data_IF_813084784429
#
_entry.id   IF_813084784429
#
_cell.length_a   1.000
_cell.length_b   1.000
_cell.length_c   1.000
_cell.angle_alpha   90.00
_cell.angle_beta   90.00
_cell.angle_gamma   90.00
#
_symmetry.space_group_name_H-M   'P 1'
#
loop_
_entity.id
_entity.type
_entity.pdbx_description
1 polymer ?
#
# COMPACT_ATOMS: atom_id res chain seq x y z
N UNK A 1 -0.97 -16.78 46.92
CA UNK A 1 0.60 -16.02 46.06
C UNK A 1 0.73 -16.53 44.68
N UNK A 2 1.08 -18.15 44.69
CA UNK A 2 2.07 -18.89 43.88
C UNK A 2 0.98 -18.69 42.14
N UNK A 3 -0.09 -19.09 42.25
CA UNK A 3 -0.89 -18.82 41.40
C UNK A 3 -1.15 -17.55 40.61
N UNK A 4 -1.41 -16.45 41.70
CA UNK A 4 -1.17 -15.32 40.58
C UNK A 4 0.45 -14.59 39.73
N UNK A 5 1.60 -15.32 40.50
CA UNK A 5 2.62 -15.27 40.23
C UNK A 5 2.76 -15.58 38.89
N UNK A 6 2.16 -16.87 38.70
CA UNK A 6 1.90 -17.54 37.20
C UNK A 6 1.44 -17.24 36.16
N UNK A 7 -0.13 -16.36 36.41
CA UNK A 7 -0.78 -15.38 35.75
C UNK A 7 -0.17 -14.82 35.28
N UNK A 8 0.72 -13.59 35.88
CA UNK A 8 1.23 -12.55 35.69
C UNK A 8 2.72 -12.99 34.39
N UNK A 9 2.84 -13.94 35.09
CA UNK A 9 4.09 -14.38 34.38
C UNK A 9 4.02 -14.93 33.01
N UNK A 10 2.59 -16.03 32.86
CA UNK A 10 1.60 -16.37 31.39
C UNK A 10 1.48 -15.22 30.54
N UNK A 11 0.90 -14.36 31.28
CA UNK A 11 0.86 -12.59 30.23
C UNK A 11 2.14 -12.17 29.88
N UNK A 12 3.35 -12.08 30.56
CA UNK A 12 4.47 -11.65 30.42
C UNK A 12 5.37 -12.39 29.30
N UNK A 13 4.87 -13.56 29.19
CA UNK A 13 5.83 -14.45 28.03
C UNK A 13 4.74 -14.29 27.01
N UNK A 14 3.51 -14.42 26.55
CA UNK A 14 2.52 -13.83 25.37
C UNK A 14 3.12 -12.95 24.66
N UNK A 15 2.95 -11.34 25.96
CA UNK A 15 3.74 -9.98 25.30
C UNK A 15 5.14 -10.73 24.71
N UNK A 16 6.00 -11.25 25.37
CA UNK A 16 7.07 -11.18 24.57
C UNK A 16 7.24 -12.32 23.35
N UNK A 17 6.31 -13.14 23.16
CA UNK A 17 6.10 -13.99 22.24
C UNK A 17 5.27 -12.68 21.37
N UNK A 18 4.47 -12.00 21.25
CA UNK A 18 3.94 -10.98 20.14
C UNK A 18 4.67 -10.41 19.85
N UNK A 19 5.71 -9.44 20.83
CA UNK A 19 6.55 -8.49 20.20
C UNK A 19 7.81 -9.17 19.73
N UNK A 20 8.37 -10.08 20.11
CA UNK A 20 9.30 -11.01 19.03
C UNK A 20 8.58 -11.14 17.43
N UNK A 21 7.24 -11.69 17.51
CA UNK A 21 6.94 -11.88 16.21
C UNK A 21 6.79 -10.23 15.02
N UNK A 22 6.43 -9.44 15.93
CA UNK A 22 6.79 -7.93 15.52
C UNK A 22 7.61 -7.54 15.18
N UNK A 23 8.84 -8.08 16.10
CA UNK A 23 10.00 -7.57 15.20
C UNK A 23 10.37 -8.45 14.02
N UNK A 24 9.97 -9.34 14.16
CA UNK A 24 10.20 -10.32 12.89
C UNK A 24 9.55 -9.77 11.60
N UNK A 25 8.03 -9.29 12.33
CA UNK A 25 7.44 -8.88 10.70
C UNK A 25 8.15 -7.62 10.67
N UNK A 26 8.15 -6.37 11.32
CA UNK A 26 9.14 -5.27 11.08
C UNK A 26 10.33 -5.68 10.04
N UNK A 27 10.92 -7.01 10.69
CA UNK A 27 12.33 -7.10 9.73
C UNK A 27 12.12 -7.52 8.82
N UNK A 28 11.02 -8.28 8.36
CA UNK A 28 10.61 -8.96 7.03
C UNK A 28 10.19 -7.72 5.79
N UNK A 29 8.99 -6.90 6.59
CA UNK A 29 8.85 -6.00 5.73
C UNK A 29 9.17 -4.68 5.02
N UNK A 30 10.67 -4.53 6.08
CA UNK A 30 11.52 -3.43 6.78
C UNK A 30 12.65 -3.85 5.45
N UNK A 31 12.46 -3.50 4.19
CA UNK A 31 13.36 -3.45 3.09
C UNK A 31 14.48 -1.83 2.62
N UNK A 32 14.10 -1.12 3.31
CA UNK A 32 15.39 -0.07 3.01
C UNK A 32 16.57 -0.54 2.85
N UNK A 33 18.07 -0.38 2.48
CA UNK A 33 19.60 -1.41 2.27
C UNK A 33 20.13 0.40 2.55
N UNK A 34 19.30 1.48 3.68
CA UNK A 34 19.64 2.72 4.31
C UNK A 34 20.82 1.85 5.41
N UNK A 35 21.55 3.26 5.78
CA UNK A 35 23.13 2.83 6.58
C UNK A 35 22.46 2.53 7.87
N UNK A 36 21.14 3.19 8.38
CA UNK A 36 20.79 3.01 9.49
C UNK A 36 20.05 1.74 9.87
N UNK A 37 20.00 0.85 8.75
CA UNK A 37 18.90 -0.14 8.92
C UNK A 37 19.19 -1.09 10.20
N UNK A 38 20.32 -1.36 10.59
CA UNK A 38 20.98 -2.10 11.67
C UNK A 38 20.70 -1.49 12.92
N UNK A 39 20.15 -0.13 13.23
CA UNK A 39 20.17 0.65 14.25
C UNK A 39 18.24 0.38 14.48
N UNK A 40 17.46 0.33 13.34
CA UNK A 40 16.38 0.35 12.95
C UNK A 40 15.91 -1.14 13.18
N UNK A 41 16.14 -2.15 13.24
CA UNK A 41 16.16 -3.41 13.58
C UNK A 41 16.64 -3.80 14.98
N UNK A 42 17.61 -3.01 15.96
CA UNK A 42 18.12 -3.45 16.77
C UNK A 42 16.88 -2.70 17.78
N UNK A 43 16.78 -1.36 17.27
CA UNK A 43 15.72 -1.06 18.15
C UNK A 43 13.95 -1.80 18.22
N UNK A 44 14.09 -1.98 17.62
CA UNK A 44 12.88 -2.59 17.37
C UNK A 44 13.03 -4.04 17.83
N UNK A 45 13.85 -4.73 18.96
CA UNK A 45 14.21 -5.27 19.81
C UNK A 45 13.70 -5.25 21.14
N UNK A 46 13.85 -3.32 21.75
CA UNK A 46 13.98 -3.21 22.66
C UNK A 46 12.53 -3.91 23.31
N UNK A 47 11.11 -3.73 22.82
CA UNK A 47 10.17 -4.26 23.29
C UNK A 47 9.77 -5.88 24.27
N UNK A 48 10.58 -6.45 23.00
CA UNK A 48 11.37 -7.93 23.49
C UNK A 48 12.14 -7.48 25.34
N UNK A 49 12.90 -7.03 25.41
CA UNK A 49 13.80 -7.02 26.56
C UNK A 49 13.07 -6.48 27.33
N UNK A 50 12.03 -5.22 27.28
CA UNK A 50 11.09 -4.68 28.33
C UNK A 50 9.96 -6.42 28.79
N UNK A 51 9.40 -6.88 27.97
CA UNK A 51 8.82 -7.85 28.33
C UNK A 51 9.43 -8.89 29.09
N UNK A 52 10.78 -9.29 28.55
CA UNK A 52 11.17 -10.40 29.26
C UNK A 52 11.68 -9.57 30.83
N UNK A 53 11.40 -8.87 30.98
CA UNK A 53 11.70 -7.98 32.40
C UNK A 53 10.61 -8.20 33.29
N UNK A 54 9.10 -7.72 32.69
CA UNK A 54 7.91 -8.60 33.54
C UNK A 54 8.13 -9.63 33.82
N UNK A 55 8.01 -10.60 32.63
CA UNK A 55 8.03 -12.17 32.99
C UNK A 55 9.53 -12.27 34.20
N UNK A 56 10.69 -11.76 34.55
CA UNK A 56 11.59 -12.08 35.47
C UNK A 56 11.51 -11.21 36.72
N UNK A 57 10.42 -10.16 36.44
CA UNK A 57 10.18 -9.75 37.93
C UNK A 57 8.50 -9.67 37.37
N UNK A 58 8.08 -10.10 38.03
CA UNK A 58 6.39 -10.00 37.45
C UNK A 58 5.54 -9.20 39.10
N UNK A 59 4.84 -8.23 38.33
CA UNK A 59 4.36 -7.10 39.20
C UNK A 59 3.03 -7.82 39.88
N UNK A 60 3.72 -8.25 41.01
CA UNK A 60 1.92 -8.77 42.36
C UNK A 60 1.70 -7.94 42.83
N UNK A 61 0.28 -7.70 43.48
CA UNK A 61 -0.35 -6.81 44.43
C UNK A 61 -0.85 -7.48 45.04
N UNK A 62 -1.18 -7.26 46.62
CA UNK A 62 -1.38 -7.78 47.26
C UNK A 62 -2.97 -8.05 47.42
N UNK A 63 -3.42 -7.13 46.75
CA UNK A 63 -5.14 -6.65 46.90
C UNK A 63 -5.97 -7.42 45.49
N UNK A 64 -6.78 -7.81 45.70
CA UNK A 64 -7.63 -8.33 44.18
C UNK A 64 -8.39 -7.57 43.52
N UNK A 65 -8.41 -6.14 43.66
CA UNK A 65 -8.94 -5.45 42.72
C UNK A 65 -7.17 -4.69 41.86
N UNK A 66 -6.47 -4.80 42.46
CA UNK A 66 -5.01 -3.88 41.77
C UNK A 66 -4.64 -5.00 41.17
N UNK A 67 -4.41 -6.36 41.48
CA UNK A 67 -3.84 -7.61 40.83
C UNK A 67 -4.87 -7.71 39.25
N UNK A 68 -6.43 -7.52 39.19
CA UNK A 68 -7.44 -7.32 38.29
C UNK A 68 -6.96 -6.20 37.48
N UNK A 69 -6.61 -5.06 38.17
CA UNK A 69 -5.68 -3.82 36.95
C UNK A 69 -4.63 -4.58 36.11
N UNK A 70 -3.72 -4.98 36.80
CA UNK A 70 -2.59 -5.53 36.36
C UNK A 70 -2.73 -6.70 35.49
N UNK A 71 -3.46 -7.61 35.18
CA UNK A 71 -3.88 -8.40 34.08
C UNK A 71 -4.55 -7.70 33.10
N UNK A 72 -5.35 -6.92 33.97
CA UNK A 72 -6.19 -6.22 32.30
C UNK A 72 -5.12 -5.28 31.63
N UNK A 73 -4.06 -4.44 31.91
CA UNK A 73 -3.34 -3.62 31.44
C UNK A 73 -1.90 -4.58 30.32
N UNK A 74 -2.14 -5.96 31.06
CA UNK A 74 -1.45 -7.05 29.57
C UNK A 74 -2.12 -7.52 28.68
N UNK A 75 -3.48 -7.71 29.40
CA UNK A 75 -4.58 -8.19 28.72
C UNK A 75 -4.39 -7.44 27.14
N UNK A 76 -4.66 -6.52 27.73
CA UNK A 76 -5.35 -5.17 26.72
C UNK A 76 -3.93 -4.63 25.87
N UNK A 77 -3.03 -4.46 26.58
CA UNK A 77 -1.53 -4.49 25.26
C UNK A 77 -1.67 -5.97 24.42
N UNK A 78 -1.60 -7.10 24.71
CA UNK A 78 -2.09 -8.13 23.90
C UNK A 78 -3.17 -8.10 22.88
N UNK A 79 -4.22 -7.21 22.91
CA UNK A 79 -5.27 -7.14 21.81
C UNK A 79 -4.94 -5.97 21.26
N UNK A 80 -4.24 -5.08 21.50
CA UNK A 80 -3.66 -4.15 21.32
C UNK A 80 -2.62 -4.95 19.75
N UNK A 81 -1.62 -5.48 20.28
CA UNK A 81 -0.57 -6.01 19.63
C UNK A 81 -1.60 -6.90 18.39
N UNK A 82 -2.27 -8.02 18.68
CA UNK A 82 -2.86 -8.91 17.86
C UNK A 82 -3.46 -8.29 16.28
N UNK A 83 -4.54 -7.66 16.36
CA UNK A 83 -4.59 -6.75 15.01
C UNK A 83 -3.32 -6.48 14.26
N UNK A 84 -2.90 -5.54 14.93
CA UNK A 84 -1.41 -4.94 14.25
C UNK A 84 -0.40 -5.79 13.79
N UNK A 85 -0.50 -6.62 14.10
CA UNK A 85 0.56 -7.80 13.51
C UNK A 85 0.07 -8.37 12.42
N UNK A 86 -1.61 -8.69 12.88
CA UNK A 86 -2.17 -9.28 11.47
C UNK A 86 -2.47 -7.81 10.17
N UNK A 87 -2.72 -6.64 10.66
CA UNK A 87 -2.34 -6.14 9.28
C UNK A 87 -0.98 -5.36 8.51
N UNK A 88 -0.01 -5.46 9.29
CA UNK A 88 1.39 -5.94 8.97
C UNK A 88 1.40 -6.95 8.27
N UNK A 89 1.15 -8.09 8.68
CA UNK A 89 1.57 -9.40 7.85
C UNK A 89 0.49 -9.40 6.61
N UNK A 90 -0.40 -8.85 6.67
CA UNK A 90 -1.28 -8.61 4.89
C UNK A 90 -1.15 -7.63 4.22
N UNK A 91 -0.26 -6.67 4.76
CA UNK A 91 0.73 -5.98 3.45
C UNK A 91 1.43 -6.56 3.50
N UNK A 92 2.91 -7.03 3.65
CA UNK A 92 3.70 -8.36 3.38
C UNK A 92 3.29 -9.01 2.44
N UNK A 93 1.83 -9.76 2.65
CA UNK A 93 1.38 -11.07 1.65
C UNK A 93 1.01 -10.02 0.38
N UNK A 94 0.31 -8.40 0.37
CA UNK A 94 0.44 -7.73 -0.60
C UNK A 94 1.57 -7.06 -1.60
N UNK A 95 2.63 -7.57 -1.36
CA UNK A 95 3.40 -6.87 -1.99
C UNK A 95 4.20 -5.46 -1.56
N UNK A 96 3.78 -4.59 -0.82
CA UNK A 96 4.08 -3.18 -0.71
C UNK A 96 4.99 -2.70 -0.21
N UNK A 97 6.12 -2.18 -0.81
CA UNK A 97 7.24 -1.28 -0.08
C UNK A 97 6.71 -0.16 1.06
N UNK A 98 7.00 -0.37 2.09
CA UNK A 98 6.62 0.63 3.07
C UNK A 98 7.71 1.61 3.52
N UNK A 99 7.43 2.65 3.88
CA UNK A 99 8.68 3.80 4.12
C UNK A 99 8.26 3.27 5.89
N UNK A 100 8.74 3.16 6.37
CA UNK A 100 8.85 2.94 8.56
C UNK A 100 8.30 3.32 8.84
N UNK A 101 7.20 4.14 8.68
CA UNK A 101 6.91 5.88 9.70
C UNK A 101 5.21 4.88 9.13
N UNK A 102 4.66 3.86 9.78
CA UNK A 102 2.78 3.54 9.80
C UNK A 102 2.04 4.92 9.94
N UNK A 103 1.12 5.22 9.23
CA UNK A 103 0.42 6.52 9.77
C UNK A 103 0.02 6.39 11.00
N UNK A 104 -0.57 7.66 11.22
CA UNK A 104 -0.30 8.06 12.75
C UNK A 104 -1.76 6.82 13.62
N UNK A 105 -2.54 6.93 12.71
CA UNK A 105 -3.86 5.58 12.76
C UNK A 105 -3.05 4.18 13.30
N UNK A 106 -2.26 3.77 12.33
CA UNK A 106 -1.76 2.44 12.99
C UNK A 106 -0.21 2.56 13.63
N UNK A 107 0.43 3.45 13.71
CA UNK A 107 1.38 3.61 14.78
C UNK A 107 1.05 3.81 16.60
N UNK A 108 -0.48 4.15 16.53
CA UNK A 108 -1.15 3.97 18.07
C UNK A 108 -1.31 2.68 18.57
N UNK A 109 -1.56 1.91 18.42
CA UNK A 109 -2.06 0.83 18.89
C UNK A 109 -0.79 0.37 19.53
N UNK A 110 -0.09 0.65 18.56
CA UNK A 110 2.06 -0.08 18.65
C UNK A 110 1.96 0.53 20.13
N UNK A 111 2.00 2.07 19.93
CA UNK A 111 2.35 3.19 21.19
C UNK A 111 1.64 2.80 22.65
N UNK A 112 0.71 2.07 22.65
CA UNK A 112 -0.25 1.98 23.70
C UNK A 112 0.13 0.55 24.14
N UNK A 113 0.19 -0.55 23.41
CA UNK A 113 0.81 -1.40 23.68
C UNK A 113 2.31 -1.74 24.24
N UNK A 114 3.00 -0.63 23.96
CA UNK A 114 4.69 -0.78 24.53
C UNK A 114 4.38 0.15 25.99
N UNK A 115 3.40 1.13 25.69
CA UNK A 115 3.47 1.66 27.21
C UNK A 115 2.68 1.05 28.45
N UNK A 116 1.84 -0.10 28.25
CA UNK A 116 0.98 -0.80 29.38
C UNK A 116 2.41 -2.15 28.71
N UNK A 117 3.36 -2.50 28.69
CA UNK A 117 4.12 -3.48 28.99
C UNK A 117 5.27 -2.94 29.46
N UNK A 118 5.85 -1.85 29.33
CA UNK A 118 6.82 -0.98 29.96
C UNK A 118 6.14 -0.75 31.27
N UNK A 119 4.88 -0.68 31.70
CA UNK A 119 4.40 -0.60 32.92
C UNK A 119 4.45 -1.43 33.58
N UNK A 120 4.21 -2.84 32.96
CA UNK A 120 4.21 -3.84 33.54
C UNK A 120 5.70 -4.33 34.46
N UNK A 121 6.81 -3.92 33.18
CA UNK A 121 7.87 -4.02 33.57
C UNK A 121 8.40 -3.29 34.62
N UNK A 122 7.58 -1.82 34.99
CA UNK A 122 8.18 -0.76 35.57
C UNK A 122 7.52 -0.97 37.01
N UNK A 123 6.73 -1.55 37.00
CA UNK A 123 5.81 -2.21 38.40
C UNK A 123 6.51 -3.55 38.98
N UNK A 124 7.16 -4.27 38.63
CA UNK A 124 7.97 -5.31 38.42
C UNK A 124 9.34 -4.97 39.03
N UNK A 125 9.94 -4.17 38.29
CA UNK A 125 11.56 -3.53 38.92
C UNK A 125 11.38 -3.12 39.96
N UNK A 126 10.25 -1.89 40.18
CA UNK A 126 9.80 -0.87 41.42
C UNK A 126 9.78 -2.00 42.52
N UNK A 127 8.87 -3.22 42.67
CA UNK A 127 8.92 -4.23 43.39
C UNK A 127 10.53 -4.77 43.78
N UNK A 128 11.11 -5.20 43.19
CA UNK A 128 12.42 -6.03 43.31
C UNK A 128 13.51 -5.13 43.81
N UNK A 129 13.38 -3.74 43.33
CA UNK A 129 14.28 -2.72 44.09
C UNK A 129 13.92 -1.79 45.80
N UNK A 130 12.70 -1.73 45.42
CA UNK A 130 12.28 -1.14 46.75
C UNK A 130 11.74 -2.49 48.38
N UNK A 131 11.46 -3.46 47.72
CA UNK A 131 11.81 -4.80 48.72
C UNK A 131 10.33 -4.31 49.07
N UNK A 132 9.72 -5.63 49.89
CA UNK A 132 8.49 -6.23 50.17
C UNK A 132 7.68 -5.01 50.96
N UNK A 133 8.35 -3.85 51.36
CA UNK A 133 8.04 -3.56 52.60
C UNK A 133 7.73 -1.72 52.71
N UNK A 134 8.23 -1.65 51.74
CA UNK A 134 8.33 -0.10 51.13
C UNK A 134 6.80 0.01 50.64
N UNK A 135 6.66 1.63 51.22
CA UNK A 135 5.11 1.81 51.05
C UNK A 135 4.67 1.81 49.49
N UNK A 136 3.32 1.24 49.65
CA UNK A 136 2.54 1.27 48.39
C UNK A 136 2.69 2.93 47.30
N UNK A 137 2.18 3.52 47.99
CA UNK A 137 1.93 5.04 46.84
C UNK A 137 3.60 5.59 46.33
N UNK A 138 4.84 5.13 47.08
CA UNK A 138 5.88 5.11 46.42
C UNK A 138 6.32 4.01 45.53
N UNK A 139 6.12 2.41 45.37
CA UNK A 139 5.90 1.58 44.32
C UNK A 139 5.45 2.01 43.34
N UNK A 140 4.41 2.31 43.23
CA UNK A 140 3.45 2.72 42.29
C UNK A 140 3.71 3.97 41.54
N UNK A 141 4.66 4.85 42.45
CA UNK A 141 5.18 5.99 41.64
C UNK A 141 6.20 5.63 40.77
N UNK A 142 7.24 5.18 41.32
CA UNK A 142 8.56 4.89 40.95
C UNK A 142 8.35 3.87 39.58
N UNK A 143 7.33 2.54 39.92
CA UNK A 143 6.70 1.34 38.85
C UNK A 143 6.48 2.89 37.36
N UNK A 144 5.51 3.59 37.74
CA UNK A 144 4.89 3.96 36.52
C UNK A 144 6.14 4.94 36.15
N UNK A 145 7.10 5.66 36.89
CA UNK A 145 7.45 6.33 36.25
C UNK A 145 8.98 5.58 35.59
N UNK A 146 9.26 4.55 36.20
CA UNK A 146 10.04 3.50 35.08
C UNK A 146 9.61 2.91 33.91
N UNK A 147 7.88 2.71 33.95
CA UNK A 147 6.98 2.58 32.98
C UNK A 147 7.31 3.31 31.64
N UNK A 148 7.06 4.73 32.21
CA UNK A 148 7.28 6.45 31.34
C UNK A 148 8.31 6.04 30.62
N UNK A 149 10.01 5.92 31.42
CA UNK A 149 10.83 5.81 30.95
C UNK A 149 11.17 4.97 29.90
N UNK A 150 11.05 3.81 30.32
CA UNK A 150 10.87 2.72 28.89
C UNK A 150 10.23 2.95 27.68
N UNK A 151 8.77 3.35 28.30
CA UNK A 151 8.05 3.84 27.16
C UNK A 151 8.78 4.76 26.20
N UNK A 152 9.41 5.69 26.41
CA UNK A 152 9.77 7.21 26.08
C UNK A 152 10.96 6.83 25.15
N UNK A 153 11.71 6.12 25.79
CA UNK A 153 12.93 5.37 25.50
C UNK A 153 13.31 4.49 24.63
N UNK A 154 12.23 3.56 24.31
CA UNK A 154 12.24 2.47 23.21
C UNK A 154 11.39 3.32 22.41
N UNK A 155 10.60 3.95 22.34
CA UNK A 155 9.58 4.68 21.46
C UNK A 155 10.11 5.64 20.53
N UNK A 156 11.19 6.84 20.87
CA UNK A 156 12.16 7.61 20.52
C UNK A 156 13.05 6.92 20.06
N UNK A 157 14.02 6.07 20.52
CA UNK A 157 15.34 5.36 19.68
C UNK A 157 14.24 4.60 18.50
N UNK A 158 13.61 3.68 18.58
CA UNK A 158 12.83 3.26 17.39
C UNK A 158 12.50 4.44 16.34
N UNK A 159 11.80 5.49 16.59
CA UNK A 159 11.17 6.30 15.98
C UNK A 159 12.16 7.56 15.14
N UNK A 160 13.41 7.54 15.96
CA UNK A 160 14.31 8.45 15.65
C UNK A 160 15.71 7.48 14.50
N UNK A 161 15.56 5.98 14.89
CA UNK A 161 16.32 5.09 14.15
C UNK A 161 15.41 5.18 12.88
N UNK A 162 14.70 5.30 13.01
CA UNK A 162 13.45 5.37 11.56
C UNK A 162 13.34 6.33 10.85
N UNK A 163 13.07 7.23 11.53
CA UNK A 163 13.57 9.14 10.71
C UNK A 163 14.80 9.35 10.18
N UNK A 164 15.81 8.58 11.11
CA UNK A 164 16.66 9.25 10.35
C UNK A 164 17.32 8.30 9.24
N UNK A 165 16.90 7.02 9.30
CA UNK A 165 17.47 6.29 8.06
C UNK A 165 16.39 6.75 7.02
N UNK A 166 14.80 7.03 7.11
CA UNK A 166 14.31 8.07 6.04
C UNK A 166 14.85 9.15 5.51
N UNK A 167 15.58 9.87 6.67
CA UNK A 167 16.29 10.92 5.88
C UNK A 167 17.41 10.37 5.32
N UNK A 168 17.82 9.61 5.52
CA UNK A 168 19.34 9.32 5.13
C UNK A 168 19.07 8.44 3.44
N UNK A 169 17.71 8.29 3.23
CA UNK A 169 17.24 7.36 2.01
C UNK A 169 17.02 8.43 1.01
N UNK A 170 16.36 10.04 1.91
CA UNK A 170 15.53 10.82 0.92
C UNK A 170 16.48 11.55 -0.31
N UNK A 171 17.89 11.27 -0.51
CA UNK A 171 18.18 11.77 -1.60
C UNK A 171 19.56 10.63 -2.17
N UNK A 172 19.04 9.32 -1.88
CA UNK A 172 19.77 7.97 -2.46
C UNK A 172 18.39 7.73 -3.44
N UNK A 173 18.45 7.30 -4.62
CA UNK A 173 17.75 6.50 -5.13
C UNK A 173 17.84 5.00 -4.72
N UNK A 174 15.94 4.86 -4.91
CA UNK A 174 15.85 3.48 -4.42
C UNK A 174 16.53 2.45 -4.69
N UNK A 175 16.80 1.71 -3.85
CA UNK A 175 17.45 0.28 -4.25
C UNK A 175 16.48 -0.56 -5.62
N UNK A 176 15.55 -0.39 -5.30
CA UNK A 176 14.67 -1.56 -6.25
C UNK A 176 12.91 -0.18 -6.23
N UNK A 177 12.09 -0.21 -7.36
CA UNK A 177 11.17 0.13 -7.79
C UNK A 177 10.78 -0.83 -7.99
N UNK A 178 8.85 -0.51 -7.80
CA UNK A 178 8.07 -1.44 -8.62
C UNK A 178 7.63 -1.16 -10.24
N UNK A 179 8.03 0.02 -10.46
CA UNK A 179 8.10 1.10 -11.44
C UNK A 179 9.42 1.20 -12.69
N UNK A 180 10.36 0.16 -12.42
CA UNK A 180 11.53 0.20 -13.19
C UNK A 180 12.59 -0.06 -12.49
N UNK A 181 13.81 -0.14 -13.33
CA UNK A 181 15.08 0.09 -12.70
C UNK A 181 15.86 1.36 -12.25
N UNK A 182 15.99 1.31 -10.91
CA UNK A 182 16.61 2.36 -10.33
C UNK A 182 18.04 2.70 -10.34
N UNK A 183 18.69 1.88 -11.70
CA UNK A 183 20.06 2.56 -11.99
C UNK A 183 20.34 4.50 -11.86
N UNK A 184 20.63 4.77 -11.54
CA UNK A 184 20.72 6.49 -11.74
C UNK A 184 21.27 7.23 -13.04
N UNK A 185 22.72 6.13 -13.87
CA UNK A 185 23.20 5.98 -14.99
C UNK A 185 22.63 5.96 -16.36
N UNK A 186 21.41 5.24 -16.33
CA UNK A 186 20.54 5.21 -17.23
C UNK A 186 19.49 5.75 -17.44
N UNK A 187 19.71 6.33 -18.83
CA UNK A 187 18.44 7.62 -18.50
C UNK A 187 17.44 7.29 -19.27
N UNK A 188 15.83 7.52 -18.92
CA UNK A 188 15.18 7.22 -20.09
C UNK A 188 14.68 7.93 -21.31
N UNK A 189 14.14 7.43 -22.19
CA UNK A 189 14.27 7.66 -23.83
C UNK A 189 13.60 8.84 -23.77
N UNK A 190 13.60 9.74 -24.63
CA UNK A 190 13.02 10.88 -25.45
C UNK A 190 11.58 10.30 -25.26
N UNK A 191 10.68 11.64 -25.22
CA UNK A 191 9.30 11.46 -25.34
C UNK A 191 9.19 11.11 -26.43
N UNK A 192 9.54 11.52 -27.62
CA UNK A 192 9.33 10.74 -29.51
C UNK A 192 10.01 9.63 -29.16
N UNK A 193 10.79 9.09 -28.97
CA UNK A 193 11.67 7.43 -28.83
C UNK A 193 10.51 6.68 -28.58
N UNK A 194 11.15 5.40 -28.45
CA UNK A 194 10.90 3.88 -28.27
C UNK A 194 10.05 3.91 -27.23
N UNK A 195 8.70 3.69 -27.05
CA UNK A 195 8.05 3.37 -25.73
C UNK A 195 7.44 1.65 -25.89
N UNK A 196 7.45 1.45 -24.76
CA UNK A 196 6.87 -0.02 -24.64
C UNK A 196 5.86 -0.15 -23.10
N UNK A 197 4.92 -1.39 -23.39
CA UNK A 197 4.45 -1.87 -22.14
C UNK A 197 5.06 -2.92 -21.94
N UNK A 198 5.73 -3.19 -20.75
CA UNK A 198 6.24 -4.03 -20.64
C UNK A 198 6.20 -5.49 -20.30
N UNK A 199 6.89 -6.30 -20.62
CA UNK A 199 6.25 -7.91 -20.71
C UNK A 199 4.85 -9.02 -19.10
N UNK A 200 5.10 -8.07 -18.32
CA UNK A 200 4.42 -8.55 -17.48
C UNK A 200 3.76 -7.05 -16.23
N UNK A 201 2.93 -7.37 -16.04
CA UNK A 201 2.94 -6.04 -14.97
C UNK A 201 1.57 -6.53 -13.83
N UNK A 202 1.65 -5.60 -13.18
CA UNK A 202 0.48 -5.65 -12.11
C UNK A 202 -0.22 -4.15 -12.42
N UNK A 203 -1.44 -3.83 -12.82
CA UNK A 203 -2.21 -2.87 -13.53
C UNK A 203 -3.28 -2.35 -13.12
N UNK A 204 -3.09 -1.53 -12.69
CA UNK A 204 -4.63 -0.57 -11.77
C UNK A 204 -5.34 0.79 -13.02
N UNK A 205 -5.72 1.18 -12.58
CA UNK A 205 -6.52 2.09 -13.52
C UNK A 205 -8.03 2.60 -12.56
N UNK A 206 -8.10 3.88 -12.26
CA UNK A 206 -8.69 4.75 -11.59
C UNK A 206 -9.70 6.10 -12.55
N UNK A 207 -10.78 5.70 -12.85
CA UNK A 207 -11.05 6.36 -14.41
C UNK A 207 -12.38 7.45 -13.59
N UNK A 208 -12.38 8.60 -12.99
CA UNK A 208 -13.40 9.80 -12.45
C UNK A 208 -14.17 10.51 -14.13
N UNK A 209 -15.92 10.46 -13.84
CA UNK A 209 -16.26 11.62 -15.05
C UNK A 209 -17.21 12.43 -14.31
N UNK A 210 -17.44 13.66 -14.98
CA UNK A 210 -18.12 14.74 -14.50
C UNK A 210 -18.77 15.49 -15.25
N UNK A 211 -19.88 15.53 -14.94
CA UNK A 211 -20.56 16.51 -15.91
C UNK A 211 -20.91 18.13 -15.16
N UNK A 212 -20.84 19.56 -15.80
CA UNK A 212 -21.00 20.53 -15.21
C UNK A 212 -20.83 20.76 -13.64
N UNK A 213 -19.61 19.84 -13.10
CA UNK A 213 -19.25 19.60 -11.96
C UNK A 213 -19.43 18.53 -11.06
N UNK A 214 -20.77 17.73 -11.63
CA UNK A 214 -21.30 16.69 -10.97
C UNK A 214 -20.79 15.78 -11.47
N UNK A 215 -20.47 14.59 -9.97
CA UNK A 215 -19.69 13.26 -10.36
C UNK A 215 -20.94 12.41 -11.20
N UNK A 216 -20.41 11.41 -12.44
CA UNK A 216 -21.24 10.44 -12.93
C UNK A 216 -20.98 9.17 -12.55
N UNK A 217 -19.73 9.33 -11.13
CA UNK A 217 -19.39 8.01 -11.04
C UNK A 217 -18.08 7.52 -11.07
N UNK A 218 -17.50 6.48 -11.11
CA UNK A 218 -16.25 6.21 -10.88
C UNK A 218 -15.81 4.29 -11.64
N UNK A 219 -14.79 4.54 -11.50
CA UNK A 219 -14.28 3.01 -12.16
C UNK A 219 -12.75 2.73 -11.56
N UNK A 220 -12.67 1.90 -10.50
CA UNK A 220 -11.27 1.21 -9.95
C UNK A 220 -11.36 0.04 -10.92
N UNK A 221 -10.09 -0.33 -11.07
CA UNK A 221 -10.30 -1.42 -11.93
C UNK A 221 -8.20 -1.90 -11.38
N UNK A 222 -8.28 -3.41 -11.36
CA UNK A 222 -6.91 -3.68 -11.13
C UNK A 222 -6.96 -4.89 -11.56
N UNK A 223 -5.65 -5.42 -11.70
CA UNK A 223 -5.19 -6.69 -12.44
C UNK A 223 -3.82 -6.76 -12.47
N UNK A 224 -3.60 -7.78 -13.15
CA UNK A 224 -2.30 -8.21 -13.58
C UNK A 224 -2.20 -9.23 -15.03
N UNK A 225 -0.87 -9.11 -15.39
CA UNK A 225 -0.81 -9.84 -17.03
C UNK A 225 1.00 -10.19 -16.96
N UNK A 226 0.96 -11.44 -17.26
CA UNK A 226 2.11 -12.03 -17.71
C UNK A 226 2.02 -12.41 -19.29
N UNK A 227 2.89 -12.02 -20.14
CA UNK A 227 3.27 -12.23 -21.75
C UNK A 227 1.87 -11.90 -22.33
N UNK A 228 1.22 -12.91 -22.69
CA UNK A 228 -0.63 -12.26 -23.56
C UNK A 228 -1.70 -12.66 -22.33
N UNK A 229 -1.09 -13.27 -21.04
CA UNK A 229 -1.96 -13.42 -20.23
C UNK A 229 -1.96 -12.65 -19.63
N UNK A 230 -3.92 -12.31 -18.71
CA UNK A 230 -4.60 -11.34 -18.50
C UNK A 230 -5.81 -11.67 -17.60
N UNK A 231 -5.45 -11.34 -16.23
CA UNK A 231 -6.91 -10.91 -15.91
C UNK A 231 -6.95 -9.61 -14.66
N UNK A 232 -8.20 -8.89 -14.98
CA UNK A 232 -8.39 -8.12 -13.92
C UNK A 232 -9.60 -8.12 -13.45
N UNK A 233 -10.22 -7.09 -12.19
CA UNK A 233 -11.68 -6.78 -12.03
C UNK A 233 -11.30 -5.64 -12.05
N UNK A 234 -12.55 -4.78 -11.96
CA UNK A 234 -13.22 -3.74 -12.08
C UNK A 234 -14.14 -3.38 -11.14
N UNK A 235 -14.33 -3.07 -9.97
CA UNK A 235 -15.37 -1.98 -9.24
C UNK A 235 -16.43 -1.05 -9.90
N UNK A 236 -17.18 -0.72 -10.40
CA UNK A 236 -17.72 0.10 -11.26
C UNK A 236 -19.14 0.85 -10.44
N UNK A 237 -19.50 2.06 -9.75
CA UNK A 237 -20.16 2.58 -9.59
C UNK A 237 -20.38 4.12 -10.30
N UNK A 238 -20.92 3.85 -11.46
CA UNK A 238 -21.84 5.02 -12.00
C UNK A 238 -23.10 5.14 -12.39
N UNK A 239 -23.47 6.31 -12.77
CA UNK A 239 -24.96 6.50 -12.81
C UNK A 239 -25.67 5.30 -13.19
N UNK A 240 -25.57 4.39 -14.58
CA UNK A 240 -25.70 3.58 -15.44
C UNK A 240 -25.25 2.46 -14.92
N UNK A 241 -24.48 2.27 -14.74
CA UNK A 241 -23.08 0.58 -14.32
C UNK A 241 -23.13 0.32 -12.27
N UNK A 242 -23.36 -0.63 -12.10
CA UNK A 242 -22.74 -0.66 -10.57
C UNK A 242 -22.62 -2.57 -10.56
N UNK A 243 -21.12 -2.61 -9.95
CA UNK A 243 -20.89 -3.74 -9.65
C UNK A 243 -19.28 -4.05 -9.71
N UNK A 244 -19.19 -4.89 -9.95
CA UNK A 244 -17.68 -5.90 -9.58
C UNK A 244 -17.72 -6.77 -11.55
N UNK A 245 -17.41 -6.31 -12.28
CA UNK A 245 -17.02 -6.36 -13.88
C UNK A 245 -15.13 -7.05 -13.82
N UNK A 246 -15.12 -7.99 -15.13
CA UNK A 246 -13.89 -8.28 -14.69
C UNK A 246 -13.49 -9.06 -16.22
N UNK A 247 -12.21 -9.49 -16.60
CA UNK A 247 -11.93 -10.11 -17.62
C UNK A 247 -10.68 -11.05 -17.50
N UNK A 248 -10.54 -12.32 -17.60
CA UNK A 248 -9.14 -13.03 -18.37
C UNK A 248 -8.85 -13.99 -19.23
N UNK A 249 -7.83 -13.47 -19.56
CA UNK A 249 -7.72 -14.58 -20.58
C UNK A 249 -6.58 -15.37 -20.20
N UNK A 250 -6.42 -16.96 -20.71
CA UNK A 250 -5.22 -17.65 -20.02
C UNK A 250 -4.52 -18.67 -21.31
N UNK A 251 -3.97 -18.35 -22.19
CA UNK A 251 -3.67 -19.20 -23.24
C UNK A 251 -5.33 -18.80 -24.63
N UNK A 252 -5.45 -19.75 -24.84
CA UNK A 252 -6.71 -19.33 -25.94
C UNK A 252 -7.99 -19.53 -24.72
N UNK A 253 -8.23 -19.82 -23.62
CA UNK A 253 -9.43 -19.56 -23.11
C UNK A 253 -9.65 -17.93 -22.03
N UNK A 254 -10.65 -17.97 -22.64
CA UNK A 254 -11.12 -16.41 -21.98
C UNK A 254 -12.28 -16.53 -20.52
N UNK A 255 -12.31 -15.30 -19.58
CA UNK A 255 -13.66 -15.53 -19.12
C UNK A 255 -14.12 -14.01 -18.89
N UNK A 256 -15.25 -13.93 -18.65
CA UNK A 256 -15.87 -12.47 -18.22
C UNK A 256 -16.80 -12.29 -16.89
N UNK A 257 -16.79 -11.68 -16.29
CA UNK A 257 -17.27 -11.22 -14.99
C UNK A 257 -18.35 -10.10 -15.13
N UNK A 258 -19.78 -10.30 -15.13
CA UNK A 258 -20.86 -9.64 -14.86
C UNK A 258 -21.18 -9.32 -13.58
N UNK A 259 -22.09 -8.48 -13.01
CA UNK A 259 -22.21 -8.10 -11.84
C UNK A 259 -22.98 -8.96 -11.15
N UNK A 260 -23.02 -9.30 -10.00
CA UNK A 260 -23.66 -10.59 -9.23
C UNK A 260 -23.68 -11.91 -10.00
N UNK A 261 -23.08 -12.54 -11.34
CA UNK A 261 -22.37 -13.40 -11.86
C UNK A 261 -21.24 -13.94 -11.36
N UNK A 262 -21.06 -15.33 -11.21
CA UNK A 262 -19.75 -15.95 -11.43
C UNK A 262 -18.80 -15.17 -12.26
N UNK A 263 -17.31 -15.63 -12.60
CA UNK A 263 -16.88 -16.01 -13.76
C UNK A 263 -17.19 -16.76 -14.66
N UNK A 264 -17.50 -16.68 -15.85
CA UNK A 264 -18.04 -17.53 -17.26
C UNK A 264 -17.04 -17.33 -17.99
N UNK A 265 -16.92 -18.55 -18.64
CA UNK A 265 -16.14 -18.33 -20.08
C UNK A 265 -16.64 -18.24 -21.35
N UNK A 266 -15.82 -17.39 -22.01
CA UNK A 266 -16.49 -16.68 -23.07
C UNK A 266 -15.57 -16.87 -24.35
N UNK A 267 -15.53 -16.51 -25.40
CA UNK A 267 -15.06 -16.50 -26.86
C UNK A 267 -13.79 -15.89 -26.34
N UNK A 268 -12.61 -15.63 -26.91
CA UNK A 268 -11.20 -15.06 -26.58
C UNK A 268 -11.16 -13.67 -27.47
N UNK A 269 -11.76 -13.61 -28.47
CA UNK A 269 -11.92 -12.46 -29.84
C UNK A 269 -12.54 -11.03 -28.35
N UNK A 270 -13.68 -11.15 -27.89
CA UNK A 270 -14.10 -10.20 -27.04
C UNK A 270 -13.10 -9.54 -26.16
N UNK A 271 -12.16 -10.67 -25.72
CA UNK A 271 -10.96 -10.15 -24.45
C UNK A 271 -9.66 -10.04 -25.04
N UNK A 272 -9.81 -9.87 -26.37
CA UNK A 272 -8.41 -9.63 -27.27
C UNK A 272 -8.66 -8.18 -27.41
N UNK A 273 -7.42 -7.13 -26.72
CA UNK A 273 -7.63 -5.79 -26.36
C UNK A 273 -7.58 -5.26 -25.39
N UNK A 274 -8.06 -6.07 -24.29
CA UNK A 274 -8.66 -5.79 -22.89
C UNK A 274 -7.44 -5.56 -22.06
N UNK A 275 -5.93 -5.66 -22.82
CA UNK A 275 -4.69 -4.91 -21.66
C UNK A 275 -4.77 -3.37 -21.62
N UNK A 276 -5.73 -2.81 -20.80
CA UNK A 276 -5.90 -1.52 -20.59
C UNK A 276 -4.68 -0.64 -20.84
N UNK A 277 -3.61 -1.21 -20.71
CA UNK A 277 -1.84 -0.29 -20.08
C UNK A 277 -1.13 -0.35 -21.61
N UNK A 278 -1.45 -1.67 -22.32
CA UNK A 278 -1.34 -1.65 -23.92
C UNK A 278 -1.95 -1.07 -24.48
N UNK A 279 -2.88 -1.01 -24.39
CA UNK A 279 -3.54 -0.94 -25.22
C UNK A 279 -3.72 1.05 -25.78
N UNK A 280 -3.97 1.29 -24.19
CA UNK A 280 -3.07 2.63 -24.14
C UNK A 280 -1.59 3.13 -25.06
N UNK A 281 -0.70 2.36 -24.67
CA UNK A 281 0.80 2.30 -24.81
C UNK A 281 0.45 2.75 -26.70
N UNK A 282 -0.61 1.02 -27.36
CA UNK A 282 -0.50 0.84 -28.53
C UNK A 282 -1.36 1.64 -29.50
N UNK A 283 -2.45 2.72 -28.55
CA UNK A 283 -3.32 3.39 -29.41
C UNK A 283 -2.93 5.15 -28.93
N UNK A 284 -2.77 5.26 -27.92
CA UNK A 284 -2.77 6.70 -27.30
C UNK A 284 -1.72 6.90 -27.47
N UNK A 285 -0.63 6.33 -27.14
CA UNK A 285 1.08 6.44 -27.04
C UNK A 285 1.64 5.68 -28.48
N UNK A 286 0.96 5.94 -29.49
CA UNK A 286 1.44 5.33 -30.57
C UNK A 286 2.58 5.81 -31.78
N UNK A 287 3.73 6.28 -31.99
CA UNK A 287 4.66 7.03 -32.48
C UNK A 287 4.14 8.26 -33.01
N UNK A 288 2.64 8.54 -34.04
CA UNK A 288 2.87 9.47 -34.76
C UNK A 288 1.69 10.53 -33.91
N UNK A 289 1.44 9.83 -32.74
CA UNK A 289 0.40 11.04 -31.43
C UNK A 289 1.79 11.45 -30.48
N UNK A 290 3.05 11.05 -30.58
CA UNK A 290 4.37 11.13 -29.83
C UNK A 290 5.26 12.51 -30.56
N UNK A 291 5.04 12.18 -31.78
CA UNK A 291 5.89 13.26 -32.49
C UNK A 291 5.81 14.87 -32.17
N UNK A 292 4.85 15.38 -31.05
CA UNK A 292 4.90 16.87 -30.84
C UNK A 292 4.56 16.00 -29.17
N UNK A 293 5.35 15.25 -28.78
CA UNK A 293 5.34 15.13 -27.51
C UNK A 293 6.11 16.32 -26.39
N UNK A 294 5.66 16.86 -25.18
CA UNK A 294 6.61 17.99 -24.96
C UNK A 294 7.09 17.46 -23.66
N UNK A 295 8.28 17.59 -23.32
CA UNK A 295 8.96 17.41 -22.26
C UNK A 295 9.28 17.85 -20.93
N UNK A 296 8.47 17.40 -20.39
CA UNK A 296 8.85 18.06 -19.02
C UNK A 296 9.96 18.16 -17.91
N UNK A 297 10.96 16.87 -17.89
CA UNK A 297 11.91 16.57 -17.66
C UNK A 297 11.69 15.20 -17.22
N UNK A 298 12.78 15.09 -16.19
CA UNK A 298 13.09 13.94 -15.29
C UNK A 298 12.72 13.74 -14.01
N UNK A 299 12.05 12.49 -13.49
CA UNK A 299 11.29 12.66 -12.16
C UNK A 299 11.56 11.50 -11.71
N UNK A 300 11.62 11.29 -10.42
CA UNK A 300 12.08 9.64 -9.90
C UNK A 300 10.70 9.68 -9.29
N UNK A 301 10.19 8.32 -9.84
CA UNK A 301 8.74 7.83 -9.12
C UNK A 301 9.19 6.64 -8.41
N UNK A 302 8.88 6.69 -7.32
CA UNK A 302 9.46 5.56 -6.10
C UNK A 302 10.93 5.40 -6.17
N UNK A 303 11.54 5.99 -6.75
CA UNK A 303 12.92 6.00 -7.04
C UNK A 303 13.30 5.90 -8.22
N UNK A 304 12.53 5.03 -8.93
CA UNK A 304 13.16 4.76 -10.31
C UNK A 304 12.75 6.21 -11.34
N UNK A 305 14.17 6.48 -11.89
CA UNK A 305 14.21 8.13 -13.13
C UNK A 305 12.98 7.42 -14.25
N UNK A 306 12.20 8.67 -14.44
CA UNK A 306 11.14 8.53 -15.43
C UNK A 306 11.42 9.15 -15.89
N UNK A 307 11.11 9.93 -17.39
CA UNK A 307 10.94 10.99 -18.18
C UNK A 307 9.35 11.35 -17.93
N UNK A 308 8.97 12.42 -17.74
CA UNK A 308 7.50 13.16 -17.90
C UNK A 308 6.98 13.74 -19.17
N UNK A 309 6.42 13.04 -19.54
CA UNK A 309 6.01 13.73 -21.61
C UNK A 309 4.86 14.01 -21.54
N UNK A 310 4.25 14.62 -21.78
CA UNK A 310 2.91 15.58 -22.45
C UNK A 310 2.67 14.98 -24.03
N UNK A 311 1.31 14.87 -24.21
CA UNK A 311 0.67 14.55 -25.39
C UNK A 311 -0.68 15.24 -25.48
N UNK A 312 -0.75 15.84 -26.60
CA UNK A 312 -2.30 16.13 -26.43
C UNK A 312 -3.01 15.20 -27.41
N UNK A 313 -4.32 14.47 -26.69
CA UNK A 313 -5.06 13.70 -27.70
C UNK A 313 -6.62 13.87 -27.81
N UNK A 314 -7.01 13.27 -28.74
CA UNK A 314 -8.70 13.87 -28.99
C UNK A 314 -9.49 12.69 -28.22
N UNK A 315 -10.75 13.14 -28.11
CA UNK A 315 -12.21 12.04 -27.57
C UNK A 315 -11.77 10.40 -28.26
N UNK A 316 -11.88 10.19 -29.74
CA UNK A 316 -11.56 9.20 -30.67
C UNK A 316 -10.34 8.46 -30.07
N UNK A 317 -9.59 8.63 -30.00
CA UNK A 317 -8.21 8.73 -30.06
C UNK A 317 -8.05 7.33 -28.44
N UNK A 318 -8.57 8.49 -27.49
CA UNK A 318 -9.01 7.89 -26.07
C UNK A 318 -9.92 6.77 -26.23
N UNK A 319 -10.94 6.92 -26.93
CA UNK A 319 -12.40 5.80 -26.41
C UNK A 319 -11.74 4.61 -27.34
N UNK A 320 -10.66 4.60 -28.26
CA UNK A 320 -10.08 3.79 -29.00
C UNK A 320 -9.55 3.35 -27.66
N UNK A 321 -8.44 3.85 -26.96
CA UNK A 321 -7.62 3.48 -25.94
C UNK A 321 -8.30 2.72 -24.54
N UNK A 322 -8.90 3.37 -24.33
CA UNK A 322 -9.97 3.01 -23.11
C UNK A 322 -11.32 2.35 -23.50
N UNK A 323 -11.31 1.34 -24.22
CA UNK A 323 -12.53 0.66 -23.80
C UNK A 323 -14.05 0.58 -22.78
N UNK A 324 -13.39 0.67 -21.36
CA UNK A 324 -14.04 1.15 -19.88
C UNK A 324 -14.53 2.38 -19.89
N UNK A 325 -14.27 3.40 -21.16
CA UNK A 325 -15.43 4.52 -21.44
C UNK A 325 -17.32 4.32 -21.03
N UNK A 326 -17.13 3.13 -21.85
CA UNK A 326 -18.60 2.27 -22.24
C UNK A 326 -19.26 2.35 -20.71
N UNK A 327 -18.96 2.11 -19.79
CA UNK A 327 -19.57 2.09 -18.33
C UNK A 327 -19.95 3.51 -18.25
N UNK A 328 -19.96 4.48 -18.58
CA UNK A 328 -20.25 5.83 -18.48
C UNK A 328 -21.41 6.19 -19.25
N UNK A 329 -21.30 5.78 -20.73
CA UNK A 329 -22.36 5.45 -21.84
C UNK A 329 -22.09 4.50 -22.20
N UNK A 330 -23.23 3.87 -23.01
CA UNK A 330 -23.08 2.68 -24.03
C UNK A 330 -22.69 2.72 -25.18
N UNK A 331 -22.50 3.86 -26.09
CA UNK A 331 -21.97 4.56 -26.71
C UNK A 331 -21.19 5.86 -26.89
N UNK A 332 -20.05 6.11 -26.26
CA UNK A 332 -19.96 7.79 -25.80
C UNK A 332 -19.68 8.01 -27.60
N UNK A 333 -20.08 9.70 -28.00
CA UNK A 333 -19.43 10.09 -28.93
C UNK A 333 -18.50 11.02 -28.18
N UNK A 334 -17.40 11.29 -28.41
CA UNK A 334 -16.28 11.88 -27.93
C UNK A 334 -15.52 12.57 -29.38
N UNK A 335 -16.06 12.74 -30.35
CA UNK A 335 -15.08 13.24 -32.07
C UNK A 335 -14.81 14.82 -31.55
N UNK A 336 -15.46 15.77 -30.38
CA UNK A 336 -14.98 16.56 -29.73
C UNK A 336 -14.50 16.89 -29.01
N UNK A 337 -14.11 15.99 -28.03
CA UNK A 337 -13.19 15.95 -26.71
C UNK A 337 -11.99 16.13 -27.10
N UNK A 338 -11.41 17.12 -26.55
CA UNK A 338 -9.82 17.35 -26.18
C UNK A 338 -9.24 17.17 -25.06
N UNK A 339 -8.25 17.01 -24.88
CA UNK A 339 -7.34 16.76 -23.31
C UNK A 339 -6.13 16.44 -23.41
N UNK A 340 -5.38 16.16 -22.57
CA UNK A 340 -4.06 15.86 -22.25
C UNK A 340 -3.89 14.71 -21.76
N UNK A 341 -2.53 13.70 -22.59
CA UNK A 341 -1.85 12.84 -21.68
C UNK A 341 -0.72 13.20 -20.68
N UNK A 342 -0.45 12.73 -19.85
CA UNK A 342 0.64 12.92 -18.66
C UNK A 342 1.44 11.44 -18.88
N UNK A 343 2.80 10.91 -19.54
CA UNK A 343 3.10 9.58 -19.21
C UNK A 343 4.50 9.59 -19.08
N UNK A 344 4.84 8.54 -18.21
CA UNK A 344 5.87 8.35 -17.48
C UNK A 344 6.93 6.97 -18.43
N UNK A 345 8.17 7.35 -18.77
CA UNK A 345 8.62 6.71 -19.82
C UNK A 345 10.09 6.40 -18.72
N UNK A 346 10.51 5.10 -18.16
CA UNK A 346 11.26 4.48 -17.21
C UNK A 346 12.49 4.39 -17.82
N UNK A 347 13.69 4.07 -17.17
CA UNK A 347 15.02 3.59 -17.98
C UNK A 347 14.95 2.72 -18.61
N UNK A 348 14.45 1.77 -19.00
CA UNK A 348 14.02 0.61 -19.52
C UNK A 348 13.28 0.94 -20.21
N UNK A 349 12.66 1.98 -21.00
CA UNK A 349 11.57 2.00 -22.11
C UNK A 349 10.38 1.61 -21.79
N UNK A 350 10.12 1.87 -20.94
CA UNK A 350 8.60 0.85 -20.26
C UNK A 350 7.74 2.50 -19.82
N UNK A 351 6.46 1.91 -20.11
CA UNK A 351 5.51 3.23 -19.71
C UNK A 351 5.03 2.71 -18.46
N UNK A 352 4.92 3.57 -17.07
CA UNK A 352 4.48 3.10 -16.03
C UNK A 352 3.14 3.60 -15.41
N UNK A 353 3.24 4.77 -15.56
CA UNK A 353 2.22 5.93 -15.84
C UNK A 353 1.46 6.90 -16.21
N UNK A 354 0.22 6.47 -16.55
CA UNK A 354 -0.56 7.31 -17.72
C UNK A 354 -1.45 8.20 -16.66
N UNK A 355 -1.53 9.39 -16.64
CA UNK A 355 -2.57 10.40 -15.96
C UNK A 355 -3.17 11.04 -17.52
N UNK A 356 -4.49 11.29 -17.26
CA UNK A 356 -5.37 12.05 -18.57
C UNK A 356 -6.16 12.87 -18.52
N UNK A 357 -6.74 13.51 -18.37
CA UNK A 357 -8.05 14.57 -18.66
C UNK A 357 -8.64 14.89 -20.15
N UNK A 358 -9.38 14.45 -20.38
CA UNK A 358 -10.34 15.34 -21.60
C UNK A 358 -11.62 15.99 -21.16
N UNK A 359 -12.16 16.75 -21.75
CA UNK A 359 -12.96 17.10 -21.75
C UNK A 359 -13.88 17.52 -22.93
N UNK A 360 -15.29 17.88 -23.28
CA UNK A 360 -16.02 18.10 -24.42
C UNK A 360 -17.79 18.56 -24.04
N UNK A 361 -18.57 18.08 -24.77
CA UNK A 361 -19.85 18.49 -24.47
C UNK A 361 -20.33 17.13 -24.24
N UNK A 362 -21.26 17.48 -23.02
CA UNK A 362 -21.77 16.29 -22.14
C UNK A 362 -22.90 15.28 -23.17
N UNK A 363 -23.34 16.14 -24.29
CA UNK A 363 -24.14 14.85 -25.03
C UNK A 363 -23.59 13.77 -25.49
N UNK A 364 -22.23 13.81 -26.08
CA UNK A 364 -21.71 12.77 -25.96
C UNK A 364 -21.68 11.67 -24.73
N UNK A 365 -21.66 11.97 -23.69
CA UNK A 365 -22.28 10.89 -22.74
C UNK A 365 -23.69 10.61 -22.44
N UNK A 366 -24.36 11.23 -23.26
CA UNK A 366 -26.37 10.65 -22.99
C UNK A 366 -27.14 11.01 -21.59
N UNK A 367 -26.01 12.14 -21.24
CA UNK A 367 -26.46 12.94 -19.95
C UNK A 367 -26.54 14.70 -19.95
N UNK A 368 -27.34 14.88 -19.54
CA UNK A 368 -28.32 16.42 -19.36
C UNK A 368 -27.19 17.00 -18.95
N UNK A 369 -26.31 18.18 -19.48
CA UNK A 369 -25.68 19.23 -18.91
C UNK A 369 -24.66 19.76 -20.22
N UNK A 370 -23.93 20.79 -20.11
CA UNK A 370 -22.98 21.62 -20.98
C UNK A 370 -21.73 20.76 -21.11
N UNK A 371 -20.66 20.69 -20.20
CA UNK A 371 -19.80 20.25 -20.43
C UNK A 371 -19.74 19.07 -19.47
N UNK A 372 -19.19 18.05 -20.06
CA UNK A 372 -18.48 16.76 -19.14
C UNK A 372 -16.92 16.56 -19.01
N UNK A 373 -16.43 16.72 -18.71
CA UNK A 373 -14.99 15.81 -18.01
C UNK A 373 -14.72 14.82 -17.41
N UNK A 374 -13.40 14.11 -18.15
CA UNK A 374 -13.41 12.44 -17.73
C UNK A 374 -11.79 12.99 -17.42
N UNK A 375 -11.47 12.31 -15.97
CA UNK A 375 -10.11 12.04 -15.73
C UNK A 375 -9.50 10.72 -15.40
N UNK A 376 -8.37 10.06 -15.23
CA UNK A 376 -8.09 8.87 -15.28
C UNK A 376 -6.41 8.70 -14.88
N UNK A 377 -6.26 7.68 -14.15
CA UNK A 377 -4.93 7.21 -13.76
C UNK A 377 -4.64 5.82 -14.10
N UNK A 378 -3.65 5.79 -14.60
CA UNK A 378 -3.43 4.36 -15.36
C UNK A 378 -1.34 4.05 -14.69
N UNK A 379 -1.53 2.98 -14.04
CA UNK A 379 -0.26 2.66 -13.92
C UNK A 379 0.00 1.06 -13.97
N UNK A 380 1.10 0.87 -14.23
CA UNK A 380 1.85 -0.41 -14.37
C UNK A 380 2.82 -0.63 -13.95
N UNK A 381 2.71 -1.72 -12.70
CA UNK A 381 4.10 -1.81 -11.68
C UNK A 381 4.53 -3.56 -11.65
N UNK A 382 5.61 -3.66 -10.70
CA UNK A 382 6.03 -5.02 -10.54
C UNK A 382 6.52 -5.20 -12.02
N UNK A 383 6.74 -5.00 -12.83
CA UNK A 383 7.31 -5.56 -13.93
C UNK A 383 8.81 -6.04 -14.01
N UNK A 384 8.57 -7.02 -14.78
CA UNK A 384 9.75 -8.22 -14.83
C UNK A 384 9.38 -9.36 -14.11
N UNK A 385 8.80 -9.47 -13.25
CA UNK A 385 8.60 -10.54 -11.77
C UNK A 385 7.78 -11.71 -12.22
N UNK A 386 8.26 -12.79 -12.20
CA UNK A 386 7.49 -14.16 -12.44
C UNK A 386 6.34 -14.11 -11.98
N UNK A 387 4.98 -13.77 -12.64
CA UNK A 387 3.75 -14.20 -12.32
C UNK A 387 2.94 -14.77 -13.23
N UNK A 388 2.53 -16.12 -12.24
CA UNK A 388 1.40 -16.81 -12.51
C UNK A 388 -0.27 -16.38 -12.97
N UNK A 389 -0.72 -16.12 -13.98
CA UNK A 389 -2.18 -15.65 -14.04
C UNK A 389 -3.27 -16.55 -13.68
N UNK A 390 -3.39 -16.91 -12.69
CA UNK A 390 -4.47 -17.95 -11.92
C UNK A 390 -5.71 -18.06 -12.62
N UNK A 391 -6.14 -19.20 -13.55
CA UNK A 391 -7.60 -19.34 -13.43
C UNK A 391 -9.06 -19.19 -12.65
N UNK A 392 -9.68 -17.99 -12.97
CA UNK A 392 -11.08 -17.58 -12.22
C UNK A 392 -11.60 -18.87 -11.49
N UNK A 393 -11.72 -18.88 -10.57
CA UNK A 393 -12.71 -19.91 -9.94
C UNK A 393 -14.35 -19.92 -10.13
N UNK A 394 -14.74 -20.62 -11.02
CA UNK A 394 -16.17 -20.54 -11.02
C UNK A 394 -16.85 -20.37 -9.93
#
# INVERSE_FOLDING_TARGET
MRVRIFEVRLIAAALTGLWTLTAVLVLLAYRPGGPVDQLVGATATLPIAISLAALRWPPVARGGRWFVTIVWVGLASGLLLVPSILDVGRQLVAGGPQTLLPSPEAAYPWALALAGTSLLAGLGIARRVLGEHAPRTLRLGRGALIGLILTVLSGSLFAGAAVANEVALRDRPSIASRFGPTHPMTQPPACDGDVYAGTTAAVSLSLEASVDGRSLGSVQLAGSRAGSDVRWAADVATERSLGQFGFARIGSEAWSKTPRSPWQEVASGPVDGRTVDRQMVSVALAPGNRMAAEEHGLEYVEGAPARHCRIAVDGSTLLAALPELTWFAPQPDLHRWRGQLDYWVFADGEVGQIDGAVSGEASGLDVSGLQATLTFTLTATERDQVVTIARPVR
#
